data_IF_724111348326
#
_entry.id   IF_724111348326
#
_cell.length_a   1.000
_cell.length_b   1.000
_cell.length_c   1.000
_cell.angle_alpha   90.00
_cell.angle_beta   90.00
_cell.angle_gamma   90.00
#
_symmetry.space_group_name_H-M   'P 1'
#
loop_
_entity.id
_entity.type
_entity.pdbx_description
1 polymer ?
#
# COMPACT_ATOMS: atom_id res chain seq x y z
N UNK A 1 15.41 -1.40 -8.38
CA UNK A 1 13.86 -1.96 -8.77
C UNK A 1 13.21 -1.60 -8.15
N UNK A 2 12.11 -0.55 -8.46
CA UNK A 2 10.84 -0.12 -7.91
C UNK A 2 10.01 -0.87 -7.70
N UNK A 3 9.06 -2.16 -7.02
CA UNK A 3 7.75 -2.14 -7.39
C UNK A 3 6.52 -1.60 -6.83
N UNK A 4 5.64 -0.88 -7.32
CA UNK A 4 4.69 0.80 -6.84
C UNK A 4 3.47 -0.38 -6.36
N UNK A 5 2.63 0.18 -6.11
CA UNK A 5 1.10 -0.31 -5.29
C UNK A 5 0.63 -1.02 -5.93
N UNK A 6 1.46 -2.50 -6.16
CA UNK A 6 0.60 -3.77 -6.22
C UNK A 6 0.86 -4.99 -5.30
N UNK A 7 -0.08 -5.24 -4.25
CA UNK A 7 -0.02 -5.98 -3.27
C UNK A 7 0.92 -7.83 -3.89
N UNK A 8 0.14 -7.92 -4.77
CA UNK A 8 0.58 -9.31 -5.27
C UNK A 8 2.19 -9.70 -6.25
N UNK A 9 2.06 -8.53 -7.09
CA UNK A 9 3.63 -7.84 -7.47
C UNK A 9 4.48 -7.91 -6.47
N UNK A 10 4.04 -6.98 -5.45
CA UNK A 10 5.46 -7.21 -4.30
C UNK A 10 5.60 -8.60 -3.53
N UNK A 11 4.27 -9.22 -3.16
CA UNK A 11 4.61 -10.65 -2.78
C UNK A 11 5.20 -11.78 -3.96
N UNK A 12 5.45 -11.55 -4.70
CA UNK A 12 6.16 -12.35 -6.13
C UNK A 12 7.35 -11.87 -5.68
N UNK A 13 7.67 -10.40 -6.03
CA UNK A 13 9.09 -9.53 -5.89
C UNK A 13 9.65 -10.29 -4.87
N UNK A 14 9.04 -9.77 -3.72
CA UNK A 14 9.43 -9.90 -2.31
C UNK A 14 10.13 -11.58 -2.19
N UNK A 15 9.53 -12.50 -2.52
CA UNK A 15 9.41 -14.23 -2.18
C UNK A 15 10.46 -14.50 -3.30
N UNK A 16 10.33 -14.02 -4.50
CA UNK A 16 11.27 -14.60 -5.71
C UNK A 16 12.32 -13.95 -6.71
N UNK A 17 12.81 -12.75 -5.93
CA UNK A 17 13.32 -12.00 -7.17
C UNK A 17 14.42 -12.48 -7.44
N UNK A 18 15.56 -13.00 -5.93
CA UNK A 18 16.73 -13.39 -6.86
C UNK A 18 16.46 -14.83 -7.86
N UNK A 19 15.53 -15.88 -7.26
CA UNK A 19 14.98 -16.72 -8.34
C UNK A 19 15.00 -15.85 -9.65
N UNK A 20 14.26 -15.38 -10.20
CA UNK A 20 13.74 -14.44 -11.10
C UNK A 20 14.69 -13.85 -12.05
N UNK A 21 15.79 -13.38 -11.14
CA UNK A 21 16.81 -11.84 -11.76
C UNK A 21 18.38 -12.79 -11.38
N UNK A 22 18.35 -14.27 -10.85
CA UNK A 22 19.55 -14.68 -10.68
C UNK A 22 20.39 -14.14 -9.89
N UNK A 23 20.35 -13.02 -9.56
CA UNK A 23 21.19 -12.03 -8.34
C UNK A 23 20.42 -12.93 -6.80
N UNK A 24 22.24 -13.14 -6.35
CA UNK A 24 22.09 -13.54 -5.14
C UNK A 24 22.44 -15.25 -4.94
N UNK A 25 21.50 -15.52 -6.17
CA UNK A 25 21.65 -17.15 -6.56
C UNK A 25 22.88 -17.66 -6.99
N UNK A 26 23.59 -17.22 -7.55
CA UNK A 26 24.84 -18.10 -8.29
C UNK A 26 25.07 -17.95 -9.86
N UNK A 27 23.64 -17.04 -9.82
CA UNK A 27 23.77 -17.24 -11.84
C UNK A 27 24.84 -16.60 -12.22
N UNK A 28 25.37 -17.10 -12.97
CA UNK A 28 26.06 -16.73 -13.80
C UNK A 28 26.44 -16.35 -15.73
N UNK A 29 24.95 -16.87 -15.99
CA UNK A 29 24.82 -16.71 -17.69
C UNK A 29 24.76 -15.10 -17.69
N UNK A 30 25.28 -14.77 -19.07
CA UNK A 30 25.36 -13.43 -19.34
C UNK A 30 24.35 -12.75 -18.95
N UNK A 31 23.52 -13.01 -19.24
CA UNK A 31 22.01 -11.67 -18.97
C UNK A 31 22.01 -11.64 -17.15
N UNK A 32 22.25 -12.76 -16.25
CA UNK A 32 21.92 -12.26 -15.23
C UNK A 32 23.14 -11.13 -14.65
N UNK A 33 24.26 -11.63 -14.99
CA UNK A 33 26.00 -11.20 -14.86
C UNK A 33 25.73 -9.09 -15.31
N UNK A 34 24.68 -8.95 -16.58
CA UNK A 34 24.02 -7.59 -17.00
C UNK A 34 23.35 -6.88 -16.67
N UNK A 35 22.48 -7.58 -15.76
CA UNK A 35 21.83 -7.11 -15.08
C UNK A 35 22.13 -6.76 -13.65
N UNK A 36 22.84 -7.45 -12.82
CA UNK A 36 23.50 -7.20 -11.85
C UNK A 36 24.75 -6.38 -11.32
N UNK A 37 24.81 -5.67 -12.92
CA UNK A 37 25.83 -4.90 -13.16
C UNK A 37 25.71 -3.35 -13.73
N UNK A 38 24.06 -3.49 -14.19
CA UNK A 38 23.31 -2.56 -14.03
C UNK A 38 22.57 -2.14 -12.55
N UNK A 39 23.03 -2.56 -12.10
CA UNK A 39 22.00 -2.41 -10.63
C UNK A 39 22.99 -1.68 -9.56
N UNK A 40 22.52 -0.81 -8.54
CA UNK A 40 22.88 -0.43 -7.60
C UNK A 40 22.99 -0.49 -6.82
N UNK A 41 24.31 -1.41 -6.40
CA UNK A 41 24.17 -2.20 -4.55
C UNK A 41 23.94 -1.44 -3.47
N UNK A 42 24.19 -0.20 -3.36
CA UNK A 42 23.51 0.52 -2.58
C UNK A 42 22.32 1.06 -2.24
N UNK A 43 21.35 0.26 -2.78
CA UNK A 43 19.88 0.15 -3.04
C UNK A 43 19.39 -1.29 -3.01
N UNK A 44 18.28 -1.45 -1.89
CA UNK A 44 17.71 -2.66 -1.61
C UNK A 44 16.77 -2.89 -3.32
N UNK A 45 17.02 -4.48 -3.78
CA UNK A 45 16.32 -4.56 -4.39
C UNK A 45 15.96 -6.19 -4.81
N UNK A 46 14.35 -6.34 -4.80
CA UNK A 46 14.10 -5.42 -5.31
C UNK A 46 13.02 -4.27 -3.84
N UNK A 47 12.66 -2.86 -4.12
CA UNK A 47 11.96 -2.01 -3.11
C UNK A 47 10.52 -2.09 -3.35
N UNK A 48 9.83 -2.38 -2.14
CA UNK A 48 8.44 -1.52 -2.41
C UNK A 48 8.56 -0.05 -2.55
N UNK A 49 7.60 0.46 -3.08
CA UNK A 49 7.80 1.93 -3.56
C UNK A 49 7.23 2.48 -2.46
N UNK A 50 6.96 2.28 -1.09
CA UNK A 50 6.56 2.46 0.46
C UNK A 50 7.91 3.06 1.28
N UNK A 51 8.77 1.63 0.85
CA UNK A 51 10.18 1.30 1.52
C UNK A 51 10.95 3.01 0.78
N UNK A 52 10.87 3.38 -0.60
CA UNK A 52 11.47 4.25 -1.63
C UNK A 52 11.18 6.01 -0.45
N UNK A 53 9.52 6.06 -0.87
CA UNK A 53 8.89 6.88 0.03
C UNK A 53 9.47 6.81 0.86
N UNK A 54 9.24 6.04 2.13
CA UNK A 54 9.58 6.62 3.75
C UNK A 54 11.33 6.61 3.79
N UNK A 55 12.22 5.91 3.31
CA UNK A 55 13.51 6.56 3.42
C UNK A 55 13.85 7.81 2.50
N UNK A 56 13.33 8.39 1.88
CA UNK A 56 13.27 9.25 1.41
C UNK A 56 12.89 10.52 2.21
N UNK A 57 11.58 10.48 3.09
CA UNK A 57 11.45 11.48 3.98
C UNK A 57 12.03 10.99 5.39
N UNK A 58 13.04 10.27 5.91
CA UNK A 58 13.97 9.94 6.54
C UNK A 58 14.74 10.56 6.41
N UNK A 59 15.46 11.13 5.28
CA UNK A 59 16.43 11.67 4.87
C UNK A 59 16.23 13.25 4.81
N UNK A 60 15.17 13.70 5.03
CA UNK A 60 14.61 15.08 4.92
C UNK A 60 14.67 15.65 3.76
N UNK A 61 14.88 14.56 2.46
CA UNK A 61 14.63 15.05 1.09
C UNK A 61 13.40 15.41 0.62
N UNK A 62 12.20 14.87 1.07
CA UNK A 62 10.85 15.31 0.46
C UNK A 62 10.65 16.55 1.66
N UNK A 63 9.56 17.35 1.09
CA UNK A 63 9.08 18.50 2.14
C UNK A 63 7.67 18.29 1.88
N UNK A 64 6.54 18.66 2.51
CA UNK A 64 5.47 18.67 2.48
C UNK A 64 4.58 19.66 3.37
N UNK A 65 3.61 19.94 2.45
CA UNK A 65 2.15 20.86 3.05
C UNK A 65 1.32 19.80 3.57
N UNK A 66 1.27 19.45 4.93
CA UNK A 66 0.23 18.49 5.45
C UNK A 66 -1.13 19.28 5.76
N UNK A 67 -1.26 20.64 4.99
CA UNK A 67 -2.42 20.85 5.21
C UNK A 67 -3.47 20.65 3.94
N UNK A 68 -2.56 20.32 2.77
CA UNK A 68 -3.25 20.09 1.51
C UNK A 68 -4.35 18.61 1.58
N UNK A 69 -4.12 18.11 2.59
CA UNK A 69 -4.77 16.81 3.09
C UNK A 69 -5.97 17.21 4.30
N UNK A 70 -6.49 18.20 4.50
CA UNK A 70 -6.91 18.56 5.94
C UNK A 70 -8.07 18.08 5.56
N UNK A 71 -8.80 18.00 4.53
CA UNK A 71 -9.90 17.74 4.29
C UNK A 71 -10.42 16.42 3.83
N UNK A 72 -9.15 15.45 4.63
CA UNK A 72 -9.58 14.05 4.43
C UNK A 72 -8.93 13.75 5.74
N UNK A 73 -10.02 12.77 6.81
CA UNK A 73 -9.99 12.09 7.51
C UNK A 73 -9.39 10.76 7.35
N UNK A 74 -8.61 10.44 7.65
CA UNK A 74 -7.54 9.12 6.89
C UNK A 74 -7.94 8.05 7.96
N UNK A 75 -8.16 6.56 7.38
CA UNK A 75 -7.38 5.36 7.68
C UNK A 75 -6.73 4.62 7.05
N UNK A 76 -6.49 3.30 7.37
CA UNK A 76 -5.38 2.74 6.46
C UNK A 76 -6.10 0.99 6.16
N UNK A 77 -5.96 0.70 5.09
CA UNK A 77 -6.12 -0.45 4.87
C UNK A 77 -5.40 -1.45 4.71
N UNK A 78 -4.71 -2.40 5.27
CA UNK A 78 -3.54 -3.46 5.36
C UNK A 78 -3.76 -4.64 4.07
N UNK A 79 -3.40 -4.84 3.05
CA UNK A 79 -3.35 -5.35 2.19
C UNK A 79 -3.27 -6.77 2.45
N UNK A 80 -3.99 -7.43 2.22
CA UNK A 80 -3.51 -8.84 2.62
C UNK A 80 -2.31 -9.23 2.17
N UNK A 81 -1.69 -9.41 0.76
CA UNK A 81 -0.68 -9.87 0.10
C UNK A 81 0.72 -9.37 1.07
N UNK A 82 0.20 -8.22 1.69
CA UNK A 82 1.69 -7.53 2.09
C UNK A 82 1.91 -8.22 3.80
N UNK A 83 0.25 -7.79 4.07
CA UNK A 83 0.62 -8.31 5.55
C UNK A 83 0.30 -9.66 5.97
N UNK A 84 0.34 -10.19 5.16
CA UNK A 84 0.80 -12.37 5.08
C UNK A 84 1.39 -12.72 4.77
N UNK A 85 2.09 -11.98 3.96
CA UNK A 85 2.46 -12.73 3.15
C UNK A 85 4.02 -12.35 2.36
N UNK A 86 4.66 -10.62 3.04
CA UNK A 86 5.76 -10.54 2.74
C UNK A 86 6.36 -9.04 3.92
N UNK A 87 7.62 -8.56 3.77
CA UNK A 87 7.67 -7.94 4.47
C UNK A 87 8.01 -6.75 3.46
N UNK A 88 8.27 -5.34 4.15
CA UNK A 88 8.89 -3.99 4.01
C UNK A 88 9.76 -3.91 5.52
N UNK A 89 10.42 -2.96 4.94
CA UNK A 89 11.80 -2.36 5.26
C UNK A 89 12.78 -3.25 5.78
N UNK A 90 13.75 -3.34 7.07
CA UNK A 90 14.74 -3.50 7.39
C UNK A 90 14.38 -3.99 8.94
N UNK A 91 13.18 -4.02 9.59
CA UNK A 91 12.87 -4.47 11.09
C UNK A 91 11.72 -5.17 10.63
N UNK A 92 11.36 -6.07 11.44
CA UNK A 92 10.17 -6.97 12.04
C UNK A 92 9.22 -5.72 11.89
N UNK A 93 7.79 -6.15 10.86
CA UNK A 93 6.67 -5.29 11.12
C UNK A 93 6.39 -3.83 9.90
N UNK A 94 7.98 -3.68 9.61
CA UNK A 94 7.96 -2.87 8.34
C UNK A 94 6.84 -2.54 7.73
N UNK A 95 6.68 -3.77 6.98
CA UNK A 95 5.20 -3.82 6.26
C UNK A 95 3.97 -3.16 6.80
N UNK A 96 3.62 -3.05 8.21
CA UNK A 96 2.43 -2.51 9.06
C UNK A 96 2.74 -0.26 8.88
N UNK A 97 4.26 -0.55 9.65
CA UNK A 97 4.46 0.68 10.13
C UNK A 97 4.91 1.79 9.35
N UNK A 98 5.59 1.12 8.56
CA UNK A 98 6.32 2.46 7.19
C UNK A 98 5.02 2.82 6.21
N UNK A 99 3.68 2.10 5.69
CA UNK A 99 2.75 2.62 4.92
C UNK A 99 1.92 3.92 5.89
N UNK A 100 1.94 3.63 7.22
CA UNK A 100 1.36 4.57 7.96
C UNK A 100 2.39 5.82 8.69
N UNK A 101 3.50 5.34 8.90
CA UNK A 101 4.44 6.59 8.53
C UNK A 101 4.36 7.54 7.82
N UNK A 102 4.19 7.28 6.37
CA UNK A 102 4.22 8.16 5.24
C UNK A 102 2.96 8.87 5.52
N UNK A 103 2.09 8.06 5.89
CA UNK A 103 0.44 8.74 5.92
C UNK A 103 0.66 9.63 7.15
N UNK A 104 0.60 9.29 8.57
CA UNK A 104 1.30 10.46 9.16
C UNK A 104 2.07 11.85 9.15
N UNK A 105 3.51 11.88 7.87
CA UNK A 105 4.13 12.81 7.71
C UNK A 105 3.24 13.46 6.44
N UNK A 106 2.45 12.82 5.54
CA UNK A 106 1.34 13.70 4.99
C UNK A 106 0.05 14.03 5.66
N UNK A 107 -0.19 14.17 6.13
CA UNK A 107 -1.38 14.05 6.68
C UNK A 107 -1.79 14.53 7.74
N UNK A 108 -2.46 15.14 8.61
CA UNK A 108 -2.88 15.65 10.17
C UNK A 108 -3.72 14.86 10.43
N UNK A 109 -4.70 14.49 10.19
CA UNK A 109 -6.63 13.75 10.22
C UNK A 109 -5.59 12.00 10.10
N UNK A 110 -5.68 10.96 11.18
CA UNK A 110 -5.35 10.09 11.17
C UNK A 110 -6.12 9.19 11.86
N UNK A 111 -6.68 7.86 12.05
CA UNK A 111 -7.49 7.20 12.77
C UNK A 111 -7.52 5.70 12.27
N UNK A 112 -6.75 4.90 13.43
CA UNK A 112 -6.71 3.30 12.93
C UNK A 112 -7.96 2.48 12.89
N UNK A 113 -8.53 1.87 12.05
CA UNK A 113 -9.67 0.96 12.59
C UNK A 113 -9.13 0.01 13.71
N UNK A 114 -10.60 -0.95 14.54
CA UNK A 114 -9.92 -1.60 15.42
C UNK A 114 -8.92 -2.37 15.13
N UNK A 115 -8.09 -2.80 16.46
CA UNK A 115 -6.86 -3.81 16.69
C UNK A 115 -6.90 -5.02 16.02
N UNK A 116 -8.24 -5.84 15.91
CA UNK A 116 -8.38 -6.86 15.53
C UNK A 116 -8.82 -7.21 14.31
N UNK A 117 -8.72 -6.20 13.50
CA UNK A 117 -9.02 -5.93 12.27
C UNK A 117 -8.00 -5.64 11.03
N UNK A 118 -6.99 -4.77 11.61
CA UNK A 118 -5.80 -4.36 10.76
C UNK A 118 -4.25 -5.87 11.52
N UNK A 119 -3.31 -5.12 10.51
CA UNK A 119 -2.08 -5.71 10.66
C UNK A 119 -2.25 -7.29 10.10
N UNK A 120 -1.43 -8.18 11.13
CA UNK A 120 -1.67 -9.53 10.47
C UNK A 120 -3.16 -9.96 10.64
N UNK A 121 -4.04 -9.73 11.32
CA UNK A 121 -5.64 -9.66 11.60
C UNK A 121 -6.51 -9.13 10.29
N UNK A 122 -6.12 -7.99 9.54
CA UNK A 122 -6.69 -7.85 8.35
C UNK A 122 -7.86 -8.25 7.64
N UNK A 123 -8.76 -7.81 7.35
CA UNK A 123 -10.10 -8.57 6.62
C UNK A 123 -9.44 -8.23 4.91
N UNK A 124 -9.51 -9.18 4.30
CA UNK A 124 -9.52 -9.16 3.01
C UNK A 124 -10.46 -8.11 2.31
N UNK A 125 -10.19 -7.62 1.02
CA UNK A 125 -11.00 -6.27 0.09
C UNK A 125 -11.77 -7.26 -0.73
N UNK A 126 -11.86 -8.45 -0.73
CA UNK A 126 -12.85 -9.32 -1.10
C UNK A 126 -12.64 -9.44 -2.82
N UNK A 127 -11.32 -9.03 -3.56
CA UNK A 127 -10.93 -8.95 -4.88
C UNK A 127 -9.77 -9.71 -5.29
N UNK A 128 -9.08 -9.61 -4.55
CA UNK A 128 -8.08 -10.81 -4.81
C UNK A 128 -8.12 -12.49 -5.70
N UNK A 129 -7.05 -12.92 -5.84
CA UNK A 129 -7.16 -14.31 -6.09
C UNK A 129 -7.79 -14.58 -7.23
N UNK A 130 -8.08 -13.28 -8.32
CA UNK A 130 -8.59 -13.87 -10.07
C UNK A 130 -10.26 -12.96 -9.72
N UNK A 131 -10.69 -13.00 -8.33
CA UNK A 131 -12.22 -12.46 -8.01
C UNK A 131 -12.32 -10.65 -8.82
N UNK A 132 -11.58 -10.44 -9.54
CA UNK A 132 -11.76 -8.81 -9.76
C UNK A 132 -12.42 -8.81 -11.10
N UNK A 133 -13.28 -9.72 -11.73
CA UNK A 133 -14.08 -9.70 -12.98
C UNK A 133 -15.61 -9.31 -11.95
N UNK A 134 -16.12 -8.51 -13.23
CA UNK A 134 -17.40 -7.73 -12.92
C UNK A 134 -18.94 -8.86 -12.74
N UNK A 135 -18.58 -10.11 -13.27
CA UNK A 135 -19.71 -11.22 -12.95
C UNK A 135 -19.30 -12.02 -11.66
N UNK A 136 -18.58 -11.08 -10.88
CA UNK A 136 -18.52 -11.76 -9.32
C UNK A 136 -18.41 -10.78 -8.51
N UNK A 137 -19.45 -9.97 -8.49
CA UNK A 137 -19.74 -8.63 -7.81
C UNK A 137 -20.44 -9.24 -6.96
N UNK A 138 -21.26 -10.19 -7.36
CA UNK A 138 -22.00 -10.31 -5.66
C UNK A 138 -21.26 -11.28 -4.28
N UNK A 139 -20.07 -12.15 -4.92
CA UNK A 139 -18.93 -12.69 -4.33
C UNK A 139 -18.00 -11.79 -3.90
N UNK A 140 -17.87 -10.94 -4.63
CA UNK A 140 -16.58 -9.78 -4.19
C UNK A 140 -17.75 -8.64 -2.75
N UNK A 141 -18.48 -8.24 -3.39
CA UNK A 141 -19.58 -7.87 -2.02
C UNK A 141 -19.37 -8.44 -0.70
N UNK A 142 -19.92 -9.79 -0.62
CA UNK A 142 -20.05 -10.42 0.32
C UNK A 142 -18.86 -10.85 1.09
N UNK A 143 -17.47 -10.84 0.17
CA UNK A 143 -16.14 -11.36 0.59
C UNK A 143 -15.97 -9.78 1.48
N UNK A 144 -16.15 -8.95 1.04
CA UNK A 144 -15.62 -7.32 1.56
C UNK A 144 -15.75 -7.32 2.98
N UNK A 145 -17.39 -7.66 3.23
CA UNK A 145 -18.34 -7.92 4.34
C UNK A 145 -17.48 -7.46 5.60
N UNK A 146 -16.71 -8.04 6.26
CA UNK A 146 -16.18 -8.04 7.24
C UNK A 146 -15.08 -6.50 7.54
N UNK A 147 -14.99 -6.25 6.67
CA UNK A 147 -13.95 -5.26 6.45
C UNK A 147 -14.88 -3.75 6.17
N UNK A 148 -15.79 -4.19 5.33
CA UNK A 148 -17.33 -3.16 5.48
C UNK A 148 -17.32 -2.40 6.78
N UNK A 149 -17.76 -3.80 8.23
CA UNK A 149 -18.22 -3.33 9.18
C UNK A 149 -17.05 -2.61 10.08
N UNK A 150 -15.70 -3.02 9.45
CA UNK A 150 -14.27 -2.90 10.27
C UNK A 150 -14.47 -0.98 9.74
N UNK A 151 -14.58 -0.65 8.69
CA UNK A 151 -14.67 0.46 7.93
C UNK A 151 -15.32 1.63 9.03
N UNK A 152 -16.97 1.15 8.86
CA UNK A 152 -17.82 1.84 9.76
C UNK A 152 -17.88 2.50 10.76
N UNK A 153 -17.19 1.33 11.59
CA UNK A 153 -16.97 1.45 12.74
C UNK A 153 -16.08 2.91 13.09
N UNK A 154 -15.06 3.10 12.41
CA UNK A 154 -14.31 4.26 12.19
C UNK A 154 -14.58 5.37 11.88
N UNK A 155 -15.28 5.30 10.85
CA UNK A 155 -16.44 6.17 9.81
C UNK A 155 -17.22 7.13 11.01
N UNK A 156 -18.04 5.83 11.54
CA UNK A 156 -18.98 6.74 12.50
C UNK A 156 -18.38 7.25 14.22
N UNK A 157 -17.27 6.40 14.41
CA UNK A 157 -16.82 7.34 15.53
C UNK A 157 -16.04 8.17 15.42
N UNK A 158 -15.00 8.69 14.43
CA UNK A 158 -14.05 9.48 13.86
C UNK A 158 -14.50 10.71 13.08
N UNK A 159 -15.65 10.16 11.95
CA UNK A 159 -15.83 10.72 10.64
C UNK A 159 -14.60 10.53 9.54
N UNK A 160 -14.19 9.85 9.76
CA UNK A 160 -13.15 8.95 8.48
C UNK A 160 -13.94 9.24 7.41
N UNK A 161 -13.39 9.85 6.51
CA UNK A 161 -13.66 10.16 5.10
C UNK A 161 -12.55 9.24 3.76
N UNK A 162 -11.74 8.78 4.56
CA UNK A 162 -10.65 8.48 3.50
C UNK A 162 -9.79 7.15 3.70
N UNK A 163 -10.17 6.04 3.06
CA UNK A 163 -9.19 4.93 3.45
C UNK A 163 -8.48 4.64 2.41
N UNK A 164 -6.84 5.06 3.08
CA UNK A 164 -5.85 5.00 1.89
C UNK A 164 -5.38 3.01 1.77
N UNK A 165 -4.82 3.06 0.90
CA UNK A 165 -4.97 1.58 0.30
C UNK A 165 -2.89 1.79 -0.26
N UNK A 166 -2.11 0.44 -0.50
CA UNK A 166 -1.02 -0.09 -1.21
C UNK A 166 -1.21 -0.84 -1.83
N UNK A 167 -2.22 -1.33 -2.36
CA UNK A 167 -2.08 -2.37 -3.30
C UNK A 167 -3.25 -1.69 -4.33
N UNK A 168 -3.19 -1.69 -5.75
CA UNK A 168 -4.56 -1.21 -6.71
C UNK A 168 -5.42 -2.74 -6.94
N UNK A 169 -5.26 -3.85 -6.28
CA UNK A 169 -6.16 -4.64 -6.12
C UNK A 169 -7.34 -4.15 -5.31
N UNK A 170 -6.83 -4.15 -4.22
CA UNK A 170 -7.55 -3.34 -2.93
C UNK A 170 -8.27 -2.25 -3.55
N UNK A 171 -7.73 -0.69 -4.16
CA UNK A 171 -8.48 0.14 -4.36
C UNK A 171 -9.35 0.34 -5.46
N UNK A 172 -8.76 -0.84 -6.73
CA UNK A 172 -10.26 -1.15 -7.73
C UNK A 172 -11.12 -1.97 -7.72
N UNK A 173 -10.70 -2.63 -6.29
CA UNK A 173 -12.23 -3.33 -5.83
C UNK A 173 -13.20 -2.88 -4.60
N UNK A 174 -12.61 -1.82 -3.82
CA UNK A 174 -13.28 -0.50 -2.81
C UNK A 174 -14.32 0.39 -3.50
N UNK A 175 -13.39 1.21 -4.75
CA UNK A 175 -14.16 1.34 -5.78
C UNK A 175 -15.12 0.85 -6.13
N UNK A 176 -15.65 -0.30 -6.71
CA UNK A 176 -16.85 -0.88 -7.27
C UNK A 176 -17.60 -1.12 -5.67
N UNK A 177 -16.90 -1.52 -4.88
CA UNK A 177 -17.70 -2.50 -3.61
C UNK A 177 -18.01 -1.15 -2.54
N UNK A 178 -17.57 -0.31 -2.50
CA UNK A 178 -18.02 0.88 -1.47
C UNK A 178 -19.81 1.39 -1.37
N UNK A 179 -19.95 1.49 -2.25
CA UNK A 179 -21.18 2.21 -2.96
C UNK A 179 -21.95 1.12 -2.21
N UNK A 180 -21.98 -0.27 -2.40
CA UNK A 180 -23.51 -1.72 -2.00
C UNK A 180 -23.05 -1.27 -0.50
N UNK A 181 -22.34 -0.29 0.26
CA UNK A 181 -22.55 -0.80 1.44
C UNK A 181 -22.64 1.12 2.44
N UNK A 182 -23.01 2.17 1.07
CA UNK A 182 -23.81 2.75 1.58
C UNK A 182 -22.76 4.26 1.68
N UNK A 183 -21.47 3.29 1.12
CA UNK A 183 -20.19 4.96 1.13
C UNK A 183 -20.10 5.34 -0.04
N UNK A 184 -19.41 6.49 -0.08
CA UNK A 184 -19.36 6.92 -1.41
C UNK A 184 -18.16 6.31 -2.13
N UNK A 185 -18.05 6.00 -3.63
CA UNK A 185 -16.83 5.58 -4.31
C UNK A 185 -15.09 6.52 -3.86
N UNK A 186 -15.61 7.56 -3.63
CA UNK A 186 -14.36 8.22 -3.38
C UNK A 186 -13.52 8.46 -1.80
N UNK A 187 -14.64 7.56 -1.08
CA UNK A 187 -13.54 7.28 0.33
C UNK A 187 -12.44 6.24 -0.22
N UNK A 188 -12.03 5.65 -0.66
CA UNK A 188 -10.78 4.94 -1.37
C UNK A 188 -10.04 5.86 -2.29
N UNK A 189 -8.96 5.79 -1.34
CA UNK A 189 -7.42 5.98 -2.41
C UNK A 189 -6.22 5.38 -2.08
N UNK A 190 -4.67 5.78 -2.59
CA UNK A 190 -3.60 5.08 -2.30
C UNK A 190 -2.99 6.12 -1.30
N UNK A 191 -1.86 5.56 -0.54
CA UNK A 191 -1.31 6.03 0.22
C UNK A 191 -0.61 7.14 -0.52
N UNK A 192 0.24 7.03 -1.84
CA UNK A 192 1.08 7.62 -3.09
C UNK A 192 0.07 9.08 -3.47
N UNK A 193 -1.37 8.56 -3.21
CA UNK A 193 -1.94 10.02 -3.62
C UNK A 193 -1.95 11.00 -2.53
N UNK A 194 -1.79 10.54 -1.19
CA UNK A 194 -1.87 11.30 -0.15
C UNK A 194 -0.43 12.33 0.14
N UNK A 195 0.55 11.41 -0.65
CA UNK A 195 1.75 12.18 -1.15
C UNK A 195 1.70 12.80 -1.77
N UNK A 196 1.08 12.66 -2.91
CA UNK A 196 1.20 13.56 -4.22
C UNK A 196 0.75 14.59 -3.96
N UNK A 197 -0.65 14.45 -3.18
CA UNK A 197 -1.27 15.85 -2.76
C UNK A 197 -0.36 16.70 -1.56
N UNK A 198 0.48 16.73 -1.05
CA UNK A 198 1.21 17.05 -0.16
C UNK A 198 2.22 17.53 -0.46
N UNK A 199 3.15 17.13 -1.50
CA UNK A 199 4.09 16.92 -2.05
C UNK A 199 4.01 18.34 -2.55
N UNK A 200 5.89 19.01 -1.82
CA UNK A 200 6.21 20.82 -2.29
C UNK A 200 7.52 20.42 -3.09
N UNK A 201 6.97 20.43 -4.27
CA UNK A 201 8.36 20.37 -5.93
C UNK A 201 8.74 21.60 -5.85
N UNK A 202 10.23 21.93 -5.35
CA UNK A 202 10.84 23.10 -5.64
C UNK A 202 11.02 23.56 -7.31
N UNK A 203 10.77 24.79 -7.48
CA UNK A 203 10.71 24.97 -8.94
C UNK A 203 12.64 24.81 -9.40
N UNK A 204 13.25 24.29 -8.47
CA UNK A 204 14.34 23.43 -9.07
C UNK A 204 14.30 22.07 -9.74
N UNK A 205 13.88 22.16 -11.26
CA UNK A 205 13.94 21.41 -12.25
C UNK A 205 14.97 21.28 -13.21
#
# INVERSE_FOLDING_TARGET
IVVGECGHAWRVAYAFWNTLTGIGAGANDPFAIQLQKQLDPNYKQPSHICEVTWDLIQAGRLKFDKSANDSRIITFHDSCNVARASRMGDYPGGQFDIPRNIIKAVANNYFEMAPDTTREKTFCCGGGGGLLTDELIDIRVKGALPRMEALKHVVDDHGVNFMATICAICKAQFTKVLPYYGFNMRLVGGVHQLVSTAIQLGNEQ
#
